data_IF_840419152333
#
_entry.id   IF_840419152333
#
_cell.length_a   1.000
_cell.length_b   1.000
_cell.length_c   1.000
_cell.angle_alpha   90.00
_cell.angle_beta   90.00
_cell.angle_gamma   90.00
#
_symmetry.space_group_name_H-M   'P 1'
#
loop_
_entity.id
_entity.type
_entity.pdbx_description
1 polymer ?
#
# COMPACT_ATOMS: atom_id res chain seq x y z
N UNK A 1 -21.01 -2.41 -6.20
CA UNK A 1 -19.75 -2.28 -6.45
C UNK A 1 -19.36 -3.15 -7.44
N UNK A 2 -18.47 -3.20 -8.52
CA UNK A 2 -17.55 -4.06 -9.19
C UNK A 2 -16.45 -4.37 -8.49
N UNK A 3 -16.96 -5.51 -7.37
CA UNK A 3 -15.55 -6.18 -6.57
C UNK A 3 -14.58 -6.65 -7.16
N UNK A 4 -14.67 -7.35 -9.07
CA UNK A 4 -13.90 -7.78 -9.21
C UNK A 4 -12.95 -6.59 -10.12
N UNK A 5 -13.59 -5.61 -10.00
CA UNK A 5 -12.31 -4.63 -10.79
C UNK A 5 -11.38 -4.27 -9.29
N UNK A 6 -12.15 -3.91 -8.74
CA UNK A 6 -11.42 -3.38 -7.45
C UNK A 6 -10.25 -4.34 -6.89
N UNK A 7 -10.64 -5.46 -7.07
CA UNK A 7 -9.97 -6.83 -6.83
C UNK A 7 -8.37 -6.91 -7.52
N UNK A 8 -9.40 -7.05 -9.21
CA UNK A 8 -7.64 -6.72 -9.79
C UNK A 8 -7.34 -5.99 -9.88
N UNK A 9 -7.26 -4.62 -9.53
CA UNK A 9 -6.55 -3.29 -9.68
C UNK A 9 -5.50 -3.22 -8.46
N UNK A 10 -6.23 -3.89 -7.02
CA UNK A 10 -5.35 -4.29 -6.03
C UNK A 10 -4.32 -5.62 -6.15
N UNK A 11 -4.51 -6.30 -6.63
CA UNK A 11 -3.66 -7.91 -7.14
C UNK A 11 -2.31 -7.16 -8.52
N UNK A 12 -2.90 -6.23 -9.20
CA UNK A 12 -2.00 -5.75 -10.12
C UNK A 12 -1.38 -4.83 -9.55
N UNK A 13 -1.64 -4.29 -8.16
CA UNK A 13 -0.50 -2.76 -7.71
C UNK A 13 0.19 -3.67 -7.26
N UNK A 14 -0.35 -4.49 -6.19
CA UNK A 14 0.37 -5.27 -5.09
C UNK A 14 1.89 -6.49 -6.12
N UNK A 15 1.40 -7.27 -7.19
CA UNK A 15 2.36 -7.50 -8.44
C UNK A 15 3.36 -6.72 -9.02
N UNK A 16 3.50 -4.97 -8.94
CA UNK A 16 4.51 -4.29 -9.28
C UNK A 16 5.32 -3.88 -8.05
N UNK A 17 4.43 -3.90 -6.78
CA UNK A 17 5.41 -3.62 -5.32
C UNK A 17 6.04 -4.88 -5.25
N UNK A 18 5.28 -6.03 -5.43
CA UNK A 18 6.36 -7.28 -5.40
C UNK A 18 7.59 -7.11 -6.01
N UNK A 19 7.63 -6.84 -7.18
CA UNK A 19 8.54 -7.16 -8.09
C UNK A 19 9.50 -6.00 -7.36
N UNK A 20 9.21 -4.59 -7.65
CA UNK A 20 9.98 -3.63 -7.06
C UNK A 20 10.76 -4.29 -5.62
N UNK A 21 9.85 -4.59 -4.77
CA UNK A 21 10.63 -5.10 -3.46
C UNK A 21 11.20 -5.98 -3.28
N UNK A 22 11.42 -7.29 -4.16
CA UNK A 22 12.30 -8.26 -4.69
C UNK A 22 13.57 -7.78 -5.65
N UNK A 23 13.55 -6.76 -6.33
CA UNK A 23 14.64 -6.15 -6.68
C UNK A 23 15.47 -5.38 -5.84
N UNK A 24 15.09 -4.49 -5.10
CA UNK A 24 15.63 -3.95 -3.95
C UNK A 24 16.16 -4.77 -2.99
N UNK A 25 15.11 -6.14 -2.58
CA UNK A 25 16.10 -7.22 -1.96
C UNK A 25 17.47 -7.42 -2.97
N UNK A 26 17.43 -7.85 -3.04
CA UNK A 26 18.68 -7.95 -4.44
C UNK A 26 19.87 -7.09 -4.77
N UNK A 27 19.36 -5.97 -4.98
CA UNK A 27 19.81 -5.15 -4.80
C UNK A 27 20.93 -4.41 -3.34
N UNK A 28 20.34 -4.68 -2.04
CA UNK A 28 20.83 -4.81 -0.93
C UNK A 28 21.78 -5.62 -0.79
N UNK A 29 21.13 -7.22 -1.11
CA UNK A 29 22.13 -8.37 -0.91
C UNK A 29 23.54 -7.62 -1.77
N UNK A 30 23.23 -7.50 -3.23
CA UNK A 30 24.84 -7.41 -3.68
C UNK A 30 25.40 -6.22 -3.40
N UNK A 31 24.94 -5.09 -2.92
CA UNK A 31 25.43 -4.08 -2.36
C UNK A 31 26.16 -4.06 -1.23
N UNK A 32 26.06 -5.00 -0.29
CA UNK A 32 26.07 -5.08 1.38
C UNK A 32 25.64 -3.71 2.10
N UNK A 33 24.76 -2.83 1.86
CA UNK A 33 24.34 -2.24 2.57
C UNK A 33 22.59 -2.19 2.62
N UNK A 34 22.29 -1.50 3.75
CA UNK A 34 21.35 -1.67 4.23
C UNK A 34 20.02 -0.23 4.67
N UNK A 35 20.53 0.78 3.44
CA UNK A 35 20.25 1.97 3.20
C UNK A 35 18.90 1.59 3.69
N UNK A 36 18.46 0.99 2.42
CA UNK A 36 16.88 0.95 1.48
C UNK A 36 15.94 -0.13 2.20
N UNK A 37 16.53 -0.77 4.04
CA UNK A 37 15.52 -1.66 4.35
C UNK A 37 14.31 -1.41 4.85
N UNK A 38 14.38 -0.01 5.28
CA UNK A 38 13.02 0.20 5.53
C UNK A 38 11.68 0.57 4.62
N UNK A 39 12.07 0.96 3.52
CA UNK A 39 11.53 1.27 1.98
C UNK A 39 11.37 -0.14 1.79
N UNK A 40 12.48 -1.19 1.19
CA UNK A 40 12.03 -2.95 1.04
C UNK A 40 11.00 -3.59 1.99
N UNK A 41 11.15 -3.40 3.27
CA UNK A 41 10.48 -4.16 4.08
C UNK A 41 8.52 -3.60 4.27
N UNK A 42 8.81 -2.20 4.04
CA UNK A 42 7.42 -1.84 3.80
C UNK A 42 6.27 -1.72 2.05
N UNK A 43 7.66 -1.93 1.09
CA UNK A 43 6.91 -2.17 0.06
C UNK A 43 6.45 -3.70 0.17
N UNK A 44 7.29 -4.63 0.76
CA UNK A 44 6.44 -5.97 0.58
C UNK A 44 5.80 -6.37 1.24
N UNK A 45 5.80 -5.11 2.51
CA UNK A 45 4.76 -5.80 3.79
C UNK A 45 3.40 -5.01 3.90
N UNK A 46 3.53 -4.09 3.58
CA UNK A 46 2.46 -2.78 3.00
C UNK A 46 2.17 -2.70 1.83
N UNK A 47 3.08 -2.78 0.71
CA UNK A 47 2.52 -2.55 -0.47
C UNK A 47 2.07 -4.03 -1.48
N UNK A 48 3.16 -4.69 -1.17
CA UNK A 48 2.78 -6.46 -1.68
C UNK A 48 1.80 -7.13 -0.91
N UNK A 49 1.95 -7.73 0.44
CA UNK A 49 1.36 -8.33 0.96
C UNK A 49 -0.30 -8.06 1.26
N UNK A 50 0.06 -6.61 2.32
CA UNK A 50 -1.33 -6.17 2.84
C UNK A 50 -2.66 -6.21 0.99
N UNK A 51 -1.53 -4.91 0.16
CA UNK A 51 -2.77 -4.54 -0.69
C UNK A 51 -3.10 -6.13 -1.46
N UNK A 52 -1.80 -7.25 -1.70
CA UNK A 52 -2.40 -8.47 -2.63
C UNK A 52 -3.59 -9.20 -1.19
N UNK A 53 -3.57 -9.06 -0.23
CA UNK A 53 -4.54 -9.61 0.84
C UNK A 53 -5.93 -8.93 0.33
N UNK A 54 -6.22 -7.46 0.71
CA UNK A 54 -7.12 -6.88 0.39
C UNK A 54 -7.54 -7.02 -1.03
N UNK A 55 -7.14 -7.28 -2.30
CA UNK A 55 -7.31 -7.64 -3.39
C UNK A 55 -8.04 -8.96 -3.50
N UNK A 56 -6.86 -10.06 -2.83
CA UNK A 56 -7.96 -11.27 -2.54
C UNK A 56 -9.53 -11.37 -1.72
N UNK A 57 -9.42 -10.73 -0.74
CA UNK A 57 -10.27 -10.62 -0.11
C UNK A 57 -11.96 -10.28 -0.58
N UNK A 58 -11.72 -9.09 -1.61
CA UNK A 58 -12.52 -8.83 -2.48
C UNK A 58 -12.57 -9.70 -4.00
N UNK A 59 -11.95 -10.72 -3.92
CA UNK A 59 -12.19 -11.54 -5.06
C UNK A 59 -13.43 -13.04 -4.10
N UNK A 60 -13.02 -13.05 -3.04
CA UNK A 60 -13.69 -14.30 -2.22
C UNK A 60 -14.83 -13.72 -1.25
N UNK A 61 -14.83 -12.57 -0.36
CA UNK A 61 -15.70 -11.95 0.17
C UNK A 61 -16.77 -11.52 -0.13
N UNK A 62 -17.76 -11.60 -0.36
CA UNK A 62 -18.90 -10.46 -0.61
C UNK A 62 -19.41 -8.83 0.52
N UNK A 63 -19.39 -7.98 -0.02
CA UNK A 63 -19.20 -7.17 1.03
C UNK A 63 -20.76 -6.02 0.58
N UNK A 64 -21.06 -5.98 1.26
CA UNK A 64 -22.76 -4.40 1.44
C UNK A 64 -22.79 -3.81 1.51
N UNK A 65 -21.76 -2.96 1.65
CA UNK A 65 -20.96 -1.70 2.46
C UNK A 65 -19.69 -1.34 0.89
N UNK A 66 -21.06 -0.90 -0.55
CA UNK A 66 -20.19 -0.76 -1.54
C UNK A 66 -19.41 0.68 -1.58
N UNK A 67 -19.53 1.75 -0.72
CA UNK A 67 -19.06 3.31 -0.75
C UNK A 67 -17.94 2.61 0.32
N UNK A 68 -17.66 2.31 1.15
CA UNK A 68 -17.04 1.82 2.15
C UNK A 68 -15.99 1.06 1.66
N UNK A 69 -16.33 0.11 1.17
CA UNK A 69 -15.48 -0.80 0.41
C UNK A 69 -14.17 0.13 -0.46
N UNK A 70 -15.21 0.81 -1.85
CA UNK A 70 -14.44 1.98 -2.85
C UNK A 70 -13.41 3.04 -1.97
N UNK A 71 -13.85 3.74 -1.13
CA UNK A 71 -13.39 4.11 0.17
C UNK A 71 -11.87 3.29 0.46
N UNK A 72 -11.99 2.57 1.49
CA UNK A 72 -11.48 1.34 1.60
C UNK A 72 -10.10 0.92 0.18
N UNK A 73 -10.57 0.80 -0.85
CA UNK A 73 -9.48 0.34 -1.77
C UNK A 73 -8.60 1.67 -2.30
N UNK A 74 -9.39 2.94 -2.51
CA UNK A 74 -8.80 3.86 -3.08
C UNK A 74 -7.71 4.15 -2.19
N UNK A 75 -8.01 4.65 -0.53
CA UNK A 75 -7.06 5.08 0.51
C UNK A 75 -5.69 4.35 0.65
N UNK A 76 -6.40 2.64 0.22
CA UNK A 76 -5.47 1.93 0.48
C UNK A 76 -4.59 1.44 -0.68
N UNK A 77 -4.86 1.69 -2.11
CA UNK A 77 -3.99 2.73 -3.04
C UNK A 77 -3.24 3.91 -3.22
N UNK A 78 -3.75 4.56 -2.64
CA UNK A 78 -3.23 6.18 -2.45
C UNK A 78 -1.70 6.00 -1.29
N UNK A 79 -2.51 5.42 0.15
CA UNK A 79 -1.64 5.47 0.99
C UNK A 79 -0.60 4.36 0.48
N UNK A 80 -0.68 3.13 0.23
CA UNK A 80 0.47 2.28 0.38
C UNK A 80 1.44 2.90 -0.99
N UNK A 81 0.94 3.44 -2.09
CA UNK A 81 2.21 4.46 -2.75
C UNK A 81 2.80 5.86 -2.09
N UNK A 82 1.96 6.20 -1.43
CA UNK A 82 2.58 7.66 -0.73
C UNK A 82 3.58 7.22 0.22
N UNK A 83 3.08 6.11 1.20
CA UNK A 83 3.85 5.81 2.15
C UNK A 83 4.79 5.46 1.77
N UNK A 84 5.00 4.62 0.91
CA UNK A 84 6.71 3.83 0.15
C UNK A 84 7.50 5.15 -0.69
N UNK A 85 6.40 5.75 -1.74
CA UNK A 85 7.19 6.89 -1.70
C UNK A 85 8.08 8.37 -0.64
N UNK A 86 6.91 8.50 0.11
CA UNK A 86 7.46 9.54 0.85
C UNK A 86 8.32 9.19 1.59
N UNK A 87 8.34 7.71 2.51
CA UNK A 87 10.06 6.86 2.73
C UNK A 87 11.19 7.07 2.15
N UNK A 88 11.11 6.83 0.61
CA UNK A 88 12.34 7.10 -0.38
C UNK A 88 12.75 8.63 -0.63
N UNK A 89 11.65 9.37 -0.41
CA UNK A 89 12.12 10.76 -0.31
C UNK A 89 12.74 11.39 1.05
N UNK A 90 11.76 11.15 1.83
CA UNK A 90 12.20 11.51 3.35
C UNK A 90 13.81 10.70 3.43
N UNK A 91 14.18 9.83 3.74
CA UNK A 91 15.43 8.62 3.66
C UNK A 91 16.47 9.09 2.95
N UNK A 92 16.40 8.95 1.61
CA UNK A 92 17.05 8.85 0.54
C UNK A 92 17.52 10.61 0.20
N UNK A 93 16.64 11.47 0.13
CA UNK A 93 16.23 13.08 -0.19
C UNK A 93 16.93 12.95 -1.94
N UNK A 94 16.11 12.48 -3.29
CA UNK A 94 16.99 12.32 -3.73
C UNK A 94 16.99 13.37 -4.78
N UNK A 95 15.80 14.06 -4.30
CA UNK A 95 15.29 15.10 -5.25
C UNK A 95 15.10 16.34 -4.57
N UNK A 96 15.61 17.59 -5.61
CA UNK A 96 16.37 19.06 -5.08
C UNK A 96 15.02 19.68 -4.58
N UNK A 97 14.08 19.19 -3.60
CA UNK A 97 12.92 19.91 -3.46
C UNK A 97 12.91 20.12 -1.76
N UNK A 98 12.02 20.58 -1.04
CA UNK A 98 12.28 21.15 0.53
C UNK A 98 12.11 20.13 1.10
N UNK A 99 12.82 19.82 2.49
CA UNK A 99 12.75 18.70 3.57
C UNK A 99 11.32 18.50 3.84
N UNK A 100 10.55 19.77 3.96
CA UNK A 100 9.11 19.66 4.45
C UNK A 100 8.42 18.93 3.37
N UNK A 101 8.45 19.04 2.65
CA UNK A 101 7.60 18.60 0.83
C UNK A 101 7.51 16.78 1.44
N UNK A 102 9.05 16.81 1.44
CA UNK A 102 9.49 15.30 1.84
C UNK A 102 8.77 14.82 2.84
N UNK A 103 8.55 15.15 3.85
CA UNK A 103 7.83 14.57 5.10
C UNK A 103 6.51 14.45 5.04
N UNK A 104 6.06 16.06 4.57
CA UNK A 104 4.70 15.79 4.26
C UNK A 104 4.18 15.00 3.32
N UNK A 105 4.66 14.40 2.61
CA UNK A 105 4.56 13.17 1.40
C UNK A 105 4.67 11.66 2.41
N UNK A 106 5.40 11.81 3.67
CA UNK A 106 5.75 10.95 4.10
C UNK A 106 4.18 10.43 5.16
N UNK A 107 4.63 11.68 5.96
CA UNK A 107 3.70 11.75 6.81
C UNK A 107 1.79 11.17 6.48
N UNK A 108 1.65 11.97 5.31
CA UNK A 108 0.18 11.51 4.79
C UNK A 108 -0.24 10.67 3.80
N UNK A 109 0.86 9.89 3.33
CA UNK A 109 0.76 8.64 3.16
C UNK A 109 1.15 7.70 3.76
N UNK A 110 1.34 7.69 5.17
CA UNK A 110 1.30 7.16 5.98
C UNK A 110 0.02 7.10 6.70
N UNK A 111 -0.61 8.41 6.97
CA UNK A 111 -1.93 8.32 7.68
C UNK A 111 -3.17 8.11 6.32
N UNK A 112 -3.04 8.28 5.41
CA UNK A 112 -4.25 7.91 4.51
C UNK A 112 -4.36 5.97 4.36
N UNK A 113 -2.72 5.57 4.84
CA UNK A 113 -2.98 4.19 4.92
C UNK A 113 -3.54 3.54 6.14
N UNK A 114 -3.07 4.28 7.40
CA UNK A 114 -3.77 4.28 8.75
C UNK A 114 -5.17 4.35 8.33
N UNK A 115 -5.80 4.81 7.74
CA UNK A 115 -7.50 5.61 7.39
C UNK A 115 -7.65 4.00 6.76
N UNK A 116 -7.05 3.66 5.44
CA UNK A 116 -7.62 2.70 4.71
C UNK A 116 -7.77 1.36 5.79
N UNK A 117 -6.49 0.74 6.54
CA UNK A 117 -6.87 0.25 7.57
C UNK A 117 -8.20 -0.01 8.87
N UNK A 118 -8.30 1.03 9.43
CA UNK A 118 -9.73 1.78 9.88
C UNK A 118 -10.63 1.32 8.96
N UNK A 119 -10.69 1.65 7.80
CA UNK A 119 -12.03 1.76 6.95
C UNK A 119 -12.21 0.12 6.16
N UNK A 120 -11.34 -0.46 6.06
CA UNK A 120 -11.27 -2.54 6.71
C UNK A 120 -11.75 -3.05 7.54
N UNK A 121 -11.32 -2.51 8.75
CA UNK A 121 -11.64 -2.79 10.13
C UNK A 121 -13.27 -2.98 10.16
N UNK A 122 -13.86 -1.58 9.86
CA UNK A 122 -15.54 -1.33 9.70
C UNK A 122 -15.81 -1.99 8.62
N UNK A 123 -15.45 -2.00 7.77
CA UNK A 123 -15.96 -3.17 6.47
C UNK A 123 -16.15 -4.25 7.11
N UNK A 124 -15.53 -4.81 7.86
CA UNK A 124 -15.36 -6.40 7.99
C UNK A 124 -17.13 -6.54 8.99
N UNK A 125 -18.26 -5.43 9.62
CA UNK A 125 -18.42 -5.50 9.86
C UNK A 125 -20.23 -5.79 8.85
N UNK A 126 -19.33 -5.47 7.32
CA UNK A 126 -20.50 -5.32 6.68
C UNK A 126 -20.19 -6.53 5.44
N UNK A 127 -19.85 -7.72 6.22
CA UNK A 127 -19.64 -8.60 5.15
C UNK A 127 -20.74 -9.25 4.58
N UNK A 128 -21.42 -9.68 3.57
CA UNK A 128 -22.47 -10.68 3.41
C UNK A 128 -22.74 -11.65 4.35
N UNK A 129 -23.57 -12.03 5.22
CA UNK A 129 -23.75 -13.18 6.14
C UNK A 129 -24.10 -14.64 4.78
N UNK A 130 -23.79 -15.04 4.39
CA UNK A 130 -24.60 -16.10 3.72
C UNK A 130 -25.28 -17.18 4.75
#
# INVERSE_FOLDING_TARGET
MNQRFWSNTLIRLAALFGAIGAGLGAHMAGAGSYALKPIHAHILVAGWLTVFAWGIFYRVVEVRAPKLAITHAITGIIGSIGLTVGMWLEFLNPLPISDTINLLVYIIGGSILLLSFILFFLLTFFLSND
#
